data_IF_330408647578
#
_entry.id   IF_330408647578
#
_cell.length_a   1.000
_cell.length_b   1.000
_cell.length_c   1.000
_cell.angle_alpha   90.00
_cell.angle_beta   90.00
_cell.angle_gamma   90.00
#
_symmetry.space_group_name_H-M   'P 1'
#
loop_
_entity.id
_entity.type
_entity.pdbx_description
1 polymer ?
#
# COMPACT_ATOMS: atom_id res chain seq x y z
N UNK A 1 -24.05 12.52 -0.46
CA UNK A 1 -23.17 11.94 0.45
C UNK A 1 -23.80 10.85 0.73
N UNK A 2 -23.36 9.84 0.55
CA UNK A 2 -23.81 8.19 0.80
C UNK A 2 -22.93 7.69 2.31
N UNK A 3 -23.20 7.66 3.49
CA UNK A 3 -22.43 7.01 4.26
C UNK A 3 -22.65 5.39 4.09
N UNK A 4 -21.49 5.20 4.25
CA UNK A 4 -21.51 3.62 4.12
C UNK A 4 -22.09 2.98 5.28
N UNK A 5 -22.32 1.96 5.03
CA UNK A 5 -23.35 1.15 6.10
C UNK A 5 -22.47 1.13 7.23
N UNK A 6 -21.24 0.94 7.89
CA UNK A 6 -20.48 0.40 8.84
C UNK A 6 -20.42 2.31 9.65
N UNK A 7 -20.33 3.36 8.97
CA UNK A 7 -20.45 4.60 9.43
C UNK A 7 -21.53 5.34 10.24
N UNK A 8 -23.08 4.55 9.91
CA UNK A 8 -24.29 4.37 10.38
C UNK A 8 -24.27 3.97 11.55
N UNK A 9 -23.66 2.26 11.47
CA UNK A 9 -23.58 1.15 12.63
C UNK A 9 -22.50 2.14 13.55
N UNK A 10 -21.30 2.79 13.33
CA UNK A 10 -20.54 3.15 14.40
C UNK A 10 -21.56 4.47 15.20
N UNK A 11 -22.11 5.41 14.23
CA UNK A 11 -22.91 6.16 14.72
C UNK A 11 -23.94 6.03 15.59
N UNK A 12 -24.53 4.90 15.37
CA UNK A 12 -26.37 4.17 15.80
C UNK A 12 -25.11 3.38 17.45
N UNK A 13 -24.08 2.50 17.16
CA UNK A 13 -23.44 2.17 18.58
C UNK A 13 -22.93 3.10 19.44
N UNK A 14 -22.36 4.27 19.22
CA UNK A 14 -21.79 4.77 20.34
C UNK A 14 -22.96 5.30 21.16
N UNK A 15 -24.52 5.02 20.79
CA UNK A 15 -25.48 5.47 21.48
C UNK A 15 -26.31 4.64 22.42
N UNK A 16 -25.60 3.44 21.73
CA UNK A 16 -26.73 2.26 22.53
C UNK A 16 -25.29 1.08 23.32
N UNK A 17 -24.33 0.54 22.98
CA UNK A 17 -23.26 0.02 23.50
C UNK A 17 -21.92 0.17 23.88
N UNK A 18 -21.64 1.15 24.70
CA UNK A 18 -20.50 0.49 25.45
C UNK A 18 -18.91 0.91 24.57
N UNK A 19 -18.94 0.88 23.24
CA UNK A 19 -17.80 1.10 22.55
C UNK A 19 -16.97 2.78 22.99
N UNK A 20 -15.86 2.55 23.64
CA UNK A 20 -15.08 3.85 23.50
C UNK A 20 -14.02 4.06 22.34
N UNK A 21 -14.66 4.88 21.54
CA UNK A 21 -14.33 4.74 20.10
C UNK A 21 -12.43 5.17 20.55
N UNK A 22 -11.75 4.86 20.02
CA UNK A 22 -10.43 5.27 20.57
C UNK A 22 -9.79 6.99 20.44
N UNK A 23 -9.62 7.64 21.60
CA UNK A 23 -9.89 9.44 21.41
C UNK A 23 -9.10 9.82 19.98
N UNK A 24 -8.32 9.50 19.29
CA UNK A 24 -7.91 10.07 18.09
C UNK A 24 -8.49 9.78 17.10
N UNK A 25 -9.50 7.97 16.98
CA UNK A 25 -10.78 8.08 16.21
C UNK A 25 -11.87 9.12 15.72
N UNK A 26 -12.45 9.36 17.06
CA UNK A 26 -13.30 10.39 17.24
C UNK A 26 -12.61 11.44 16.47
N UNK A 27 -11.44 12.24 17.09
CA UNK A 27 -10.66 13.50 17.00
C UNK A 27 -10.01 13.94 15.23
N UNK A 28 -10.00 12.46 14.66
CA UNK A 28 -10.01 12.12 13.39
C UNK A 28 -11.39 12.14 12.70
N UNK A 29 -12.47 11.98 13.15
CA UNK A 29 -13.81 11.68 12.67
C UNK A 29 -14.18 13.12 12.58
N UNK A 30 -13.95 14.18 13.55
CA UNK A 30 -14.25 15.49 13.40
C UNK A 30 -13.47 16.32 12.84
N UNK A 31 -11.93 16.08 12.70
CA UNK A 31 -11.42 16.67 12.20
C UNK A 31 -11.89 16.71 10.14
N UNK A 32 -12.10 15.45 9.65
CA UNK A 32 -12.93 14.93 8.19
C UNK A 32 -14.23 15.58 8.11
N UNK A 33 -15.25 15.66 9.39
CA UNK A 33 -16.85 15.96 8.77
C UNK A 33 -15.93 17.35 8.38
N UNK A 34 -14.86 18.80 9.37
CA UNK A 34 -14.71 20.15 9.41
C UNK A 34 -14.79 20.65 7.95
N UNK A 35 -13.11 19.43 7.60
CA UNK A 35 -11.80 19.92 7.12
C UNK A 35 -12.24 18.86 5.35
N UNK A 36 -12.74 18.15 5.31
CA UNK A 36 -12.69 17.14 4.78
C UNK A 36 -11.82 16.95 3.25
N UNK A 37 -10.25 16.38 4.77
CA UNK A 37 -9.68 16.31 4.57
C UNK A 37 -9.00 15.29 5.63
N UNK A 38 -7.91 14.60 5.56
CA UNK A 38 -7.46 13.28 6.55
C UNK A 38 -6.56 14.43 7.97
N UNK A 39 -6.95 13.67 8.74
CA UNK A 39 -5.58 14.17 9.79
C UNK A 39 -4.83 14.18 9.97
N UNK A 40 -3.41 14.60 9.15
CA UNK A 40 -1.96 14.15 8.96
C UNK A 40 -1.15 14.58 10.41
N UNK A 41 -0.98 14.17 11.11
CA UNK A 41 0.08 14.47 11.57
C UNK A 41 1.62 13.66 11.82
N UNK A 42 2.59 14.75 11.06
CA UNK A 42 4.01 14.21 10.59
C UNK A 42 4.69 13.95 12.17
N UNK A 43 5.61 13.08 11.57
CA UNK A 43 6.19 12.10 12.41
C UNK A 43 7.70 13.56 12.93
N UNK A 44 8.01 13.16 14.11
CA UNK A 44 8.91 14.01 14.69
C UNK A 44 9.84 14.25 13.96
N UNK A 45 10.58 12.82 12.83
CA UNK A 45 11.41 12.70 12.24
C UNK A 45 10.83 12.43 11.00
N UNK A 46 11.41 13.08 9.50
CA UNK A 46 10.54 12.11 8.83
C UNK A 46 12.08 11.42 8.15
N UNK A 47 12.18 10.22 8.15
CA UNK A 47 12.85 9.39 7.50
C UNK A 47 12.55 8.65 6.18
N UNK A 48 11.24 8.33 5.73
CA UNK A 48 10.34 8.40 4.21
C UNK A 48 8.99 8.78 4.12
N UNK A 49 8.77 8.67 2.55
CA UNK A 49 7.48 9.00 2.63
C UNK A 49 6.38 8.10 1.74
N UNK A 50 5.33 7.63 2.17
CA UNK A 50 3.88 7.05 1.81
C UNK A 50 3.30 7.93 1.46
N UNK A 51 3.31 7.76 -0.30
CA UNK A 51 2.13 8.65 -1.11
C UNK A 51 1.27 7.48 -1.02
N UNK A 52 0.03 8.24 -1.32
CA UNK A 52 -1.62 7.77 -1.73
C UNK A 52 -1.48 8.71 -3.06
N UNK A 53 -1.61 7.75 -4.00
CA UNK A 53 -1.57 7.96 -5.21
C UNK A 53 -2.94 8.06 -5.96
N UNK A 54 -3.54 8.86 -6.74
CA UNK A 54 -4.94 9.14 -7.21
C UNK A 54 -5.15 8.74 -8.44
N UNK A 55 -3.85 8.51 -9.31
CA UNK A 55 -3.82 8.34 -10.48
C UNK A 55 -3.95 7.44 -11.77
N UNK A 56 -3.64 5.92 -11.08
CA UNK A 56 -3.83 4.35 -11.43
C UNK A 56 -4.27 3.75 -11.16
N UNK A 57 -4.30 3.67 -9.66
CA UNK A 57 -5.49 3.23 -8.61
C UNK A 57 -5.78 4.26 -7.39
N UNK A 58 -7.12 4.43 -7.51
CA UNK A 58 -7.44 5.06 -6.32
C UNK A 58 -7.14 4.65 -5.14
N UNK A 59 -6.61 5.60 -4.27
CA UNK A 59 -5.99 5.49 -2.72
C UNK A 59 -4.92 4.41 -2.78
N UNK A 60 -4.33 4.72 -4.11
CA UNK A 60 -2.92 3.50 -3.88
C UNK A 60 -1.97 3.76 -2.80
N UNK A 61 -0.95 2.77 -2.28
CA UNK A 61 0.18 3.44 -1.37
C UNK A 61 1.40 2.92 -1.82
N UNK A 62 2.01 4.02 -2.49
CA UNK A 62 3.59 4.05 -2.94
C UNK A 62 4.24 4.67 -2.37
N UNK A 63 5.58 3.36 -1.88
CA UNK A 63 6.77 4.12 -1.60
C UNK A 63 7.77 4.60 -2.78
N UNK A 64 8.11 5.75 -2.64
CA UNK A 64 8.88 6.57 -4.13
C UNK A 64 7.47 7.10 -4.92
N UNK A 65 8.52 7.30 -6.19
CA UNK A 65 7.57 7.82 -7.27
C UNK A 65 6.54 6.97 -7.95
N UNK A 66 5.25 7.07 -7.78
CA UNK A 66 4.44 6.20 -8.20
C UNK A 66 4.68 5.92 -10.10
N UNK A 67 5.42 7.00 -10.88
CA UNK A 67 5.46 7.21 -12.07
C UNK A 67 6.94 5.18 -12.23
N UNK A 68 7.87 5.89 -11.89
CA UNK A 68 8.81 4.64 -11.31
C UNK A 68 8.40 3.49 -12.92
N UNK A 69 9.62 3.83 -13.10
CA UNK A 69 9.19 2.42 -14.78
C UNK A 69 10.57 1.85 -14.15
N UNK A 70 10.34 0.70 -14.93
CA UNK A 70 11.38 -0.69 -14.64
C UNK A 70 12.43 -0.24 -15.36
N UNK A 71 13.64 -0.65 -14.58
CA UNK A 71 15.08 -0.86 -15.28
C UNK A 71 15.24 -1.36 -16.31
N UNK A 72 15.88 -1.34 -17.63
CA UNK A 72 16.68 -1.65 -18.71
C UNK A 72 17.42 -2.90 -18.30
N UNK A 73 17.36 -4.43 -18.00
CA UNK A 73 17.96 -5.40 -17.71
C UNK A 73 18.20 -6.52 -18.25
N UNK A 74 19.17 -7.06 -18.46
CA UNK A 74 19.51 -8.47 -19.67
C UNK A 74 18.35 -9.41 -18.97
N UNK A 75 18.19 -10.91 -19.88
CA UNK A 75 17.66 -11.94 -19.25
C UNK A 75 18.28 -12.46 -17.82
N UNK A 76 19.90 -12.40 -17.68
CA UNK A 76 20.68 -12.84 -16.71
C UNK A 76 20.60 -11.73 -14.98
N UNK A 77 20.53 -10.34 -15.36
CA UNK A 77 19.70 -9.82 -14.56
C UNK A 77 18.97 -9.36 -13.60
N UNK A 78 17.39 -9.93 -14.40
CA UNK A 78 16.02 -10.68 -14.33
C UNK A 78 16.14 -11.58 -13.47
N UNK A 79 16.63 -12.58 -14.38
CA UNK A 79 16.83 -14.33 -13.36
C UNK A 79 17.39 -14.26 -12.05
N UNK A 80 18.57 -12.89 -12.26
CA UNK A 80 19.31 -13.80 -10.63
C UNK A 80 18.73 -12.92 -9.89
N UNK A 81 17.94 -11.88 -10.53
CA UNK A 81 17.62 -11.00 -9.20
C UNK A 81 16.11 -11.14 -8.68
N UNK A 82 15.48 -11.93 -9.42
CA UNK A 82 13.83 -11.95 -9.14
C UNK A 82 13.63 -13.55 -9.47
N UNK A 83 14.11 -14.60 -9.84
CA UNK A 83 14.53 -15.82 -9.89
C UNK A 83 15.58 -17.12 -9.43
N UNK A 84 15.57 -16.87 -8.23
CA UNK A 84 16.82 -17.16 -7.52
C UNK A 84 17.37 -18.75 -8.23
N UNK A 85 16.12 -19.81 -8.10
CA UNK A 85 16.03 -20.90 -8.74
C UNK A 85 15.86 -21.47 -10.22
N UNK A 86 16.32 -19.91 -11.02
CA UNK A 86 15.97 -20.21 -12.71
C UNK A 86 17.16 -21.04 -12.94
N UNK A 87 17.80 -21.42 -12.66
CA UNK A 87 19.10 -22.48 -13.46
C UNK A 87 18.05 -23.70 -13.47
N UNK A 88 17.66 -24.06 -12.46
CA UNK A 88 16.69 -25.25 -11.74
C UNK A 88 15.52 -25.62 -13.21
N UNK A 89 14.89 -24.03 -13.50
CA UNK A 89 13.64 -23.89 -14.06
C UNK A 89 14.35 -24.00 -15.90
N UNK A 90 13.04 -24.40 -16.79
CA UNK A 90 13.43 -24.02 -18.50
C UNK A 90 12.49 -22.75 -18.53
N UNK A 91 13.69 -21.65 -18.90
CA UNK A 91 13.17 -20.79 -19.47
C UNK A 91 13.16 -20.28 -20.83
N UNK A 92 13.50 -21.35 -21.79
CA UNK A 92 13.27 -21.26 -23.16
C UNK A 92 14.51 -20.50 -23.70
N UNK A 93 15.58 -20.52 -22.83
CA UNK A 93 16.88 -19.51 -23.19
C UNK A 93 18.10 -20.38 -23.69
N UNK A 94 18.89 -19.70 -24.39
CA UNK A 94 20.33 -20.26 -24.47
C UNK A 94 20.95 -19.33 -24.06
N UNK A 95 21.73 -20.27 -23.58
CA UNK A 95 22.82 -19.41 -22.32
C UNK A 95 23.54 -18.59 -23.51
N UNK A 96 23.85 -18.16 -24.72
CA UNK A 96 24.48 -17.30 -25.37
C UNK A 96 23.16 -15.78 -25.47
N UNK A 97 21.57 -16.43 -24.74
CA UNK A 97 20.97 -15.33 -25.32
C UNK A 97 20.32 -14.61 -23.55
N UNK A 98 21.06 -15.18 -22.60
CA UNK A 98 21.08 -14.46 -21.33
C UNK A 98 21.28 -13.34 -21.43
N UNK A 99 22.78 -12.71 -22.01
CA UNK A 99 23.12 -11.17 -22.54
C UNK A 99 22.43 -10.20 -22.99
N UNK A 100 21.42 -10.53 -23.67
CA UNK A 100 20.31 -9.88 -24.53
C UNK A 100 19.29 -9.69 -23.97
N UNK A 101 18.48 -8.40 -24.04
CA UNK A 101 17.94 -7.49 -22.88
C UNK A 101 16.71 -8.36 -23.15
N UNK A 102 16.17 -8.77 -22.01
CA UNK A 102 15.25 -8.73 -21.62
C UNK A 102 13.64 -8.01 -21.98
N UNK A 103 12.73 -8.59 -22.54
CA UNK A 103 11.35 -8.16 -23.06
C UNK A 103 10.66 -7.34 -22.14
N UNK A 104 10.22 -5.96 -22.03
CA UNK A 104 10.14 -4.86 -21.13
C UNK A 104 9.16 -5.43 -20.54
N UNK A 105 8.22 -5.92 -21.10
CA UNK A 105 6.57 -6.64 -20.29
C UNK A 105 7.45 -8.17 -19.51
N UNK A 106 8.32 -8.25 -19.57
CA UNK A 106 8.74 -9.28 -18.63
C UNK A 106 9.06 -9.12 -17.29
N UNK A 107 10.06 -7.99 -17.76
CA UNK A 107 10.72 -7.05 -16.79
C UNK A 107 9.84 -6.35 -15.99
N UNK A 108 8.70 -5.68 -16.10
CA UNK A 108 7.79 -4.83 -15.89
C UNK A 108 6.87 -6.15 -14.96
N UNK A 109 6.77 -7.26 -15.28
CA UNK A 109 5.71 -8.39 -14.22
C UNK A 109 7.04 -9.00 -13.11
N UNK A 110 8.47 -9.23 -13.03
CA UNK A 110 9.20 -9.19 -11.80
C UNK A 110 9.15 -7.91 -11.01
N UNK A 111 9.65 -7.33 -11.77
CA UNK A 111 10.00 -5.77 -11.05
C UNK A 111 9.01 -5.09 -10.02
N UNK A 112 7.55 -4.93 -10.69
CA UNK A 112 6.20 -4.81 -10.46
C UNK A 112 5.80 -5.76 -9.13
N UNK A 113 6.06 -6.62 -8.98
CA UNK A 113 5.90 -7.60 -7.17
C UNK A 113 7.43 -7.45 -6.56
N UNK A 114 8.00 -6.73 -6.56
CA UNK A 114 9.07 -6.93 -5.86
C UNK A 114 9.71 -5.20 -5.57
N UNK A 115 9.98 -4.87 -6.73
CA UNK A 115 11.00 -3.46 -6.61
C UNK A 115 9.53 -2.16 -6.96
N UNK A 116 8.56 -2.41 -7.87
CA UNK A 116 7.54 -1.46 -7.62
C UNK A 116 7.57 -0.27 -6.54
N UNK A 117 7.12 0.64 -6.71
CA UNK A 117 6.58 1.76 -5.52
C UNK A 117 5.49 1.06 -4.41
N UNK A 118 4.65 0.38 -5.29
CA UNK A 118 3.63 -0.31 -5.04
C UNK A 118 3.75 -1.42 -4.20
N UNK A 119 4.53 -2.21 -4.62
CA UNK A 119 5.18 -3.67 -3.62
C UNK A 119 6.20 -3.01 -2.70
N UNK A 120 6.64 -2.01 -2.39
CA UNK A 120 7.55 -1.78 -1.36
C UNK A 120 7.16 -1.26 -0.59
N UNK A 121 5.74 -0.03 -0.86
CA UNK A 121 4.79 -0.05 -0.08
C UNK A 121 3.55 -0.80 0.60
N UNK A 122 3.44 -2.23 -0.23
CA UNK A 122 2.56 -3.63 0.24
C UNK A 122 3.98 -4.06 1.57
N UNK A 123 5.40 -4.38 1.10
CA UNK A 123 5.91 -5.49 2.06
C UNK A 123 6.71 -4.45 3.03
N UNK A 124 6.47 -3.21 2.72
CA UNK A 124 6.66 -2.61 3.97
C UNK A 124 5.57 -2.81 5.28
N UNK A 125 3.94 -2.22 4.98
CA UNK A 125 2.98 -2.19 5.83
C UNK A 125 2.72 -3.66 6.04
N UNK A 126 3.07 -4.73 5.22
CA UNK A 126 2.88 -6.19 6.04
C UNK A 126 3.78 -6.53 6.83
N UNK A 127 4.83 -6.09 6.65
CA UNK A 127 6.26 -5.95 7.90
C UNK A 127 5.61 -5.45 9.22
N UNK A 128 5.02 -4.87 9.30
CA UNK A 128 4.00 -3.94 10.19
C UNK A 128 2.97 -4.38 10.99
N UNK A 129 3.51 -4.30 12.29
CA UNK A 129 1.93 -4.60 13.26
C UNK A 129 1.02 -3.45 13.02
N UNK A 130 -0.07 -3.09 12.17
CA UNK A 130 -0.71 -2.06 12.02
C UNK A 130 -1.82 -2.06 13.37
N UNK A 131 -2.31 -3.25 13.46
CA UNK A 131 -2.82 -3.79 14.91
C UNK A 131 -4.44 -3.85 14.27
N UNK A 132 -5.41 -3.66 14.94
CA UNK A 132 -6.72 -3.98 14.28
C UNK A 132 -7.85 -3.11 13.84
N UNK A 133 -7.34 -1.92 14.11
CA UNK A 133 -7.76 -0.44 13.65
C UNK A 133 -8.11 -0.63 12.58
N UNK A 134 -6.94 -0.64 11.33
CA UNK A 134 -6.79 -0.83 10.22
C UNK A 134 -6.94 -1.99 9.10
N UNK A 135 -6.58 -3.02 10.05
CA UNK A 135 -6.75 -4.44 9.33
C UNK A 135 -7.55 -5.62 10.46
N UNK A 136 -8.12 -6.45 9.46
CA UNK A 136 -9.26 -7.56 10.28
C UNK A 136 -10.89 -7.30 9.73
N UNK A 137 -11.66 -7.87 10.22
CA UNK A 137 -13.12 -7.82 10.19
C UNK A 137 -13.71 -6.61 10.71
N UNK A 138 -13.24 -5.91 11.67
CA UNK A 138 -13.56 -5.06 13.32
C UNK A 138 -12.87 -4.02 12.42
N UNK A 139 -12.52 -3.79 11.95
CA UNK A 139 -11.54 -2.40 11.71
C UNK A 139 -12.31 -1.44 11.32
N UNK A 140 -11.88 -0.31 12.07
CA UNK A 140 -12.60 1.01 11.85
C UNK A 140 -12.05 2.12 10.79
N UNK A 141 -10.97 1.82 10.53
CA UNK A 141 -10.42 2.33 8.56
C UNK A 141 -10.26 0.87 8.03
N UNK A 142 -9.79 0.94 6.66
CA UNK A 142 -9.89 -0.17 6.26
C UNK A 142 -8.47 0.26 5.06
N UNK A 143 -7.52 -0.67 4.99
CA UNK A 143 -6.72 -1.05 4.44
C UNK A 143 -6.68 -2.22 3.33
N UNK A 144 -6.43 -2.49 2.28
CA UNK A 144 -6.59 -3.65 1.19
C UNK A 144 -5.84 -4.10 0.28
N UNK A 145 -4.72 -4.98 1.44
CA UNK A 145 -3.96 -5.63 0.54
C UNK A 145 -4.25 -6.14 -0.36
N UNK A 146 -4.38 -5.54 -1.93
CA UNK A 146 -4.10 -6.49 -2.94
C UNK A 146 -3.07 -7.53 -3.31
N UNK A 147 -3.29 -8.81 -3.01
CA UNK A 147 -2.29 -9.74 -3.82
C UNK A 147 -2.56 -10.59 -5.22
N UNK A 148 -2.78 -10.41 -6.38
CA UNK A 148 -3.57 -11.18 -7.24
C UNK A 148 -3.77 -10.57 -8.78
N UNK A 149 -4.29 -11.28 -9.38
CA UNK A 149 -4.07 -11.23 -10.66
C UNK A 149 -5.00 -10.44 -11.07
N UNK A 150 -4.79 -9.26 -11.54
CA UNK A 150 -5.57 -7.91 -12.21
C UNK A 150 -5.72 -8.34 -13.45
N UNK A 151 -6.65 -8.78 -13.95
CA UNK A 151 -7.78 -8.98 -15.26
C UNK A 151 -6.62 -9.37 -16.15
N UNK A 152 -6.40 -11.26 -15.73
CA UNK A 152 -6.08 -11.84 -16.43
C UNK A 152 -4.78 -12.16 -17.61
N UNK A 153 -3.75 -11.03 -17.02
CA UNK A 153 -2.40 -11.03 -17.66
C UNK A 153 -1.24 -10.37 -16.73
N UNK A 154 -1.76 -9.76 -15.29
CA UNK A 154 -0.61 -9.07 -14.98
C UNK A 154 -1.13 -9.32 -13.23
N UNK A 155 0.28 -10.01 -12.53
CA UNK A 155 0.01 -9.89 -11.15
C UNK A 155 0.32 -9.16 -10.68
N UNK A 156 -0.33 -8.14 -9.80
CA UNK A 156 -0.61 -6.85 -9.17
C UNK A 156 -0.14 -7.46 -8.24
N UNK A 157 0.64 -6.00 -6.92
CA UNK A 157 0.49 -6.10 -5.88
C UNK A 157 0.59 -4.85 -4.89
N UNK A 158 -0.43 -4.29 -4.44
CA UNK A 158 -0.45 -2.82 -4.02
C UNK A 158 -1.15 -3.00 -2.72
N UNK A 159 -1.32 -1.81 -1.55
CA UNK A 159 -2.18 -1.42 -0.63
C UNK A 159 -3.42 -0.08 -1.52
N UNK A 160 -4.02 -0.54 -0.68
CA UNK A 160 -5.41 0.94 -1.09
C UNK A 160 -5.87 1.05 -0.10
N UNK A 161 -5.95 2.72 0.28
CA UNK A 161 -6.56 3.33 1.41
C UNK A 161 -7.96 3.22 1.17
N UNK A 162 -9.30 2.54 1.90
CA UNK A 162 -10.30 3.00 1.74
C UNK A 162 -10.95 4.70 2.05
N UNK A 163 -10.53 5.49 2.99
CA UNK A 163 -11.10 6.62 3.08
C UNK A 163 -10.38 7.77 4.08
N UNK A 164 -10.61 8.89 3.80
CA UNK A 164 -9.91 10.17 4.50
C UNK A 164 -9.63 9.59 6.07
N UNK A 165 -10.52 9.05 6.88
CA UNK A 165 -10.01 8.49 8.01
C UNK A 165 -9.27 7.46 8.28
N UNK A 166 -8.62 6.44 7.03
CA UNK A 166 -7.99 5.61 7.19
C UNK A 166 -6.89 6.13 6.94
N UNK A 167 -6.57 7.12 6.24
CA UNK A 167 -5.08 8.12 6.01
C UNK A 167 -4.89 8.10 7.70
N UNK A 168 -5.42 8.81 7.92
CA UNK A 168 -5.38 9.56 9.23
C UNK A 168 -5.05 8.56 10.55
N UNK A 169 -6.06 7.34 10.77
CA UNK A 169 -5.40 6.37 11.37
C UNK A 169 -3.88 5.64 11.10
N UNK A 170 -3.80 5.79 9.41
CA UNK A 170 -2.82 4.74 9.08
C UNK A 170 -1.13 6.06 9.48
N UNK A 171 -0.92 6.97 9.75
CA UNK A 171 -0.44 8.39 9.92
C UNK A 171 -0.29 7.58 11.62
N UNK A 172 -1.21 8.31 12.05
CA UNK A 172 -1.18 8.13 13.30
C UNK A 172 -0.20 6.38 14.05
N UNK A 173 -0.52 5.38 13.19
CA UNK A 173 -0.29 3.86 13.64
C UNK A 173 1.59 4.30 13.15
N UNK A 174 1.61 4.61 12.13
CA UNK A 174 3.19 4.69 12.49
C UNK A 174 3.82 5.68 13.05
N UNK A 175 3.59 6.81 13.46
CA UNK A 175 4.11 7.80 14.46
C UNK A 175 4.01 6.64 15.58
N UNK A 176 3.01 5.74 16.23
CA UNK A 176 2.90 4.91 17.20
C UNK A 176 4.19 4.05 17.29
N UNK A 177 4.18 3.55 16.21
CA UNK A 177 5.32 2.62 15.65
C UNK A 177 6.54 3.37 15.88
N UNK A 178 6.53 4.39 15.78
CA UNK A 178 8.50 4.72 15.44
C UNK A 178 8.82 5.16 14.28
N UNK A 179 8.30 4.63 12.76
CA UNK A 179 8.82 4.59 12.09
C UNK A 179 9.46 5.48 11.57
N UNK A 180 8.94 6.59 11.63
CA UNK A 180 9.42 8.08 10.94
C UNK A 180 8.63 8.30 9.64
N UNK A 181 7.64 7.31 9.19
CA UNK A 181 7.28 7.67 7.90
C UNK A 181 6.46 8.39 7.73
N UNK A 182 6.32 9.80 7.03
CA UNK A 182 5.07 10.44 6.97
C UNK A 182 3.65 9.91 5.78
N UNK A 183 2.54 9.93 5.63
CA UNK A 183 1.84 9.78 4.10
C UNK A 183 1.40 11.26 3.77
N UNK A 184 1.91 11.49 2.78
CA UNK A 184 1.20 12.13 1.72
C UNK A 184 -0.15 12.30 0.89
N UNK A 185 -0.31 13.20 -0.24
CA UNK A 185 -1.06 12.96 -0.93
C UNK A 185 -0.71 13.49 -2.28
N UNK A 186 -0.89 12.60 -3.36
CA UNK A 186 0.40 12.65 -4.57
C UNK A 186 -0.36 13.12 -5.16
#
# INVERSE_FOLDING_TARGET
>A
MSFTRRQFLLSTVGAAGGFILPSFYARALEFVDQFREPLLEPPKRVVDELIICQEFVEGELTLGDPREEPPDMTWRELLTRYHPDWRDGYWGLEESQLDDAAPWDTVWRSWGRVDSPAARAYHLLESLDLGPDLTGPKAVGGLSFIDGAMHRTIDYLGVTVEDDISISLLQQRLNDLKTGIKVSLG
#
